data_IF_179242797146
#
_entry.id   IF_179242797146
#
_cell.length_a   1.000
_cell.length_b   1.000
_cell.length_c   1.000
_cell.angle_alpha   90.00
_cell.angle_beta   90.00
_cell.angle_gamma   90.00
#
_symmetry.space_group_name_H-M   'P 1'
#
loop_
_entity.id
_entity.type
_entity.pdbx_description
1 polymer ?
#
# COMPACT_ATOMS: atom_id res chain seq x y z
N UNK A 1 56.11 31.99 -15.21
CA UNK A 1 56.64 30.25 -15.48
C UNK A 1 55.79 29.25 -16.50
N UNK A 2 56.28 29.04 -17.55
CA UNK A 2 55.52 28.02 -18.14
C UNK A 2 55.54 26.44 -17.96
N UNK A 3 54.96 25.89 -18.52
CA UNK A 3 54.94 23.99 -17.93
C UNK A 3 53.46 23.41 -19.16
N UNK A 4 53.31 23.34 -19.95
CA UNK A 4 53.35 22.46 -20.94
C UNK A 4 52.56 21.20 -20.67
N UNK A 5 51.57 21.42 -21.60
CA UNK A 5 50.21 20.37 -21.90
C UNK A 5 51.40 19.54 -22.82
N UNK A 6 50.82 18.20 -22.37
CA UNK A 6 50.85 16.80 -23.54
C UNK A 6 49.43 16.55 -23.69
N UNK A 7 49.48 15.89 -25.16
CA UNK A 7 48.64 15.48 -26.15
C UNK A 7 49.21 13.73 -26.43
N UNK A 8 48.50 13.01 -25.89
CA UNK A 8 48.09 11.76 -26.27
C UNK A 8 47.60 11.54 -27.40
N UNK A 9 47.79 10.60 -28.83
CA UNK A 9 47.19 10.54 -29.64
C UNK A 9 46.46 9.44 -29.74
N UNK A 10 45.26 9.97 -30.89
CA UNK A 10 44.03 8.60 -31.19
C UNK A 10 44.96 7.40 -31.58
N UNK A 11 44.77 6.39 -31.40
CA UNK A 11 44.78 4.82 -32.41
C UNK A 11 43.30 4.49 -32.33
N UNK A 12 43.11 4.69 -34.21
CA UNK A 12 41.97 4.11 -34.38
C UNK A 12 41.97 2.13 -34.42
N UNK A 13 41.27 1.76 -33.57
CA UNK A 13 40.73 0.34 -33.54
C UNK A 13 39.58 -0.16 -33.54
N UNK A 14 38.88 -0.10 -35.12
CA UNK A 14 37.18 -0.92 -34.87
C UNK A 14 37.12 -2.41 -34.48
N UNK A 15 36.26 -2.79 -34.05
CA UNK A 15 36.00 -4.00 -34.64
C UNK A 15 33.88 -3.40 -33.54
N UNK A 16 33.25 -3.84 -34.99
CA UNK A 16 32.02 -4.14 -34.89
C UNK A 16 31.61 -5.13 -34.10
N UNK A 17 31.16 -5.57 -32.96
CA UNK A 17 30.01 -6.41 -32.68
C UNK A 17 28.66 -6.71 -33.39
N UNK A 18 29.08 -7.59 -33.78
CA UNK A 18 27.89 -8.37 -35.32
C UNK A 18 26.34 -8.70 -34.19
N UNK A 19 25.63 -8.03 -34.17
CA UNK A 19 24.27 -8.44 -33.72
C UNK A 19 23.93 -10.27 -33.73
N UNK A 20 23.81 -10.41 -32.42
CA UNK A 20 22.99 -11.79 -32.11
C UNK A 20 21.51 -11.38 -31.80
N UNK A 21 20.75 -11.33 -32.90
CA UNK A 21 19.56 -10.94 -32.82
C UNK A 21 18.60 -12.37 -33.71
N UNK A 22 19.16 -13.45 -32.20
CA UNK A 22 18.42 -14.62 -32.52
C UNK A 22 18.61 -15.34 -31.47
N UNK A 23 17.13 -15.59 -31.58
CA UNK A 23 16.52 -16.54 -30.29
C UNK A 23 15.53 -16.17 -28.87
N UNK A 24 14.72 -14.85 -29.44
CA UNK A 24 13.74 -15.03 -28.43
C UNK A 24 12.29 -15.08 -29.21
N UNK A 25 12.31 -15.83 -30.21
CA UNK A 25 10.62 -16.60 -30.54
C UNK A 25 10.13 -17.84 -30.75
N UNK A 26 10.92 -18.60 -29.55
CA UNK A 26 10.31 -19.65 -29.14
C UNK A 26 9.68 -20.37 -28.35
N UNK A 27 8.97 -19.08 -26.98
CA UNK A 27 8.77 -19.63 -26.03
C UNK A 27 7.04 -19.34 -25.80
N UNK A 28 6.35 -19.10 -26.77
CA UNK A 28 5.22 -19.18 -26.54
C UNK A 28 4.06 -20.02 -27.30
N UNK A 29 4.41 -21.00 -27.20
CA UNK A 29 4.01 -21.96 -27.93
C UNK A 29 3.70 -23.15 -27.23
N UNK A 30 3.96 -23.47 -25.47
CA UNK A 30 3.86 -24.33 -25.08
C UNK A 30 2.78 -23.86 -23.91
N UNK A 31 1.53 -22.79 -23.45
CA UNK A 31 0.87 -22.98 -22.67
C UNK A 31 -0.20 -23.85 -22.90
N UNK A 32 -0.50 -25.02 -22.33
CA UNK A 32 -1.56 -25.68 -22.56
C UNK A 32 -2.67 -24.83 -21.99
N UNK A 33 -3.75 -24.90 -21.92
CA UNK A 33 -5.16 -24.42 -21.78
C UNK A 33 -5.62 -25.72 -20.55
N UNK A 34 -5.43 -25.42 -19.70
CA UNK A 34 -6.51 -26.31 -18.44
C UNK A 34 -7.66 -25.99 -18.67
N UNK A 35 -8.03 -26.99 -19.13
CA UNK A 35 -9.73 -26.55 -19.17
C UNK A 35 -10.30 -27.29 -17.88
N UNK A 36 -10.86 -26.26 -17.63
CA UNK A 36 -11.50 -26.47 -15.84
C UNK A 36 -12.97 -27.44 -16.47
N UNK A 37 -12.76 -28.53 -16.02
CA UNK A 37 -14.36 -29.12 -16.46
C UNK A 37 -15.18 -28.48 -15.43
N UNK A 38 -16.26 -28.06 -15.56
CA UNK A 38 -17.28 -27.69 -14.53
C UNK A 38 -18.03 -29.00 -14.58
N UNK A 39 -17.77 -29.61 -13.64
CA UNK A 39 -18.94 -31.04 -13.54
C UNK A 39 -19.95 -30.70 -12.95
N UNK A 40 -21.32 -31.05 -13.37
CA UNK A 40 -22.56 -30.18 -13.49
C UNK A 40 -22.97 -30.95 -11.73
N UNK A 41 -22.50 -30.05 -10.83
CA UNK A 41 -23.21 -30.71 -9.55
C UNK A 41 -24.75 -29.99 -9.82
N UNK A 42 -25.74 -31.67 -9.37
CA UNK A 42 -27.16 -31.08 -9.33
C UNK A 42 -27.36 -30.13 -8.24
N UNK A 43 -27.84 -28.76 -8.35
CA UNK A 43 -28.84 -27.83 -7.73
C UNK A 43 -29.76 -28.59 -6.69
N UNK A 44 -29.14 -29.09 -5.35
CA UNK A 44 -30.35 -29.04 -4.45
C UNK A 44 -31.04 -27.73 -4.29
N UNK A 45 -32.36 -27.12 -4.23
CA UNK A 45 -32.85 -26.16 -3.90
C UNK A 45 -32.77 -26.19 -2.23
N UNK A 46 -31.82 -24.95 -1.98
CA UNK A 46 -31.41 -24.56 -0.73
C UNK A 46 -32.73 -23.56 -0.43
N UNK A 47 -33.12 -23.33 0.76
CA UNK A 47 -34.22 -22.20 0.95
C UNK A 47 -33.96 -20.83 0.67
N UNK A 48 -34.95 -20.21 0.30
CA UNK A 48 -34.97 -18.66 0.07
C UNK A 48 -34.29 -18.01 1.43
N UNK A 49 -32.65 -17.98 1.39
CA UNK A 49 -32.52 -16.44 2.58
C UNK A 49 -31.68 -15.79 1.28
N UNK A 50 -32.47 -14.60 1.44
CA UNK A 50 -31.96 -13.51 0.80
C UNK A 50 -30.08 -13.12 1.02
N UNK A 51 -28.99 -13.48 0.16
CA UNK A 51 -27.92 -13.23 0.05
C UNK A 51 -27.63 -12.04 1.01
N UNK A 52 -26.92 -12.77 2.18
CA UNK A 52 -26.24 -11.53 3.21
C UNK A 52 -25.45 -11.00 2.37
N UNK A 53 -25.21 -9.40 2.40
CA UNK A 53 -24.43 -8.89 1.38
C UNK A 53 -22.70 -10.11 2.39
N UNK A 54 -22.06 -9.98 1.22
CA UNK A 54 -20.97 -10.86 1.71
C UNK A 54 -19.97 -10.37 2.55
N UNK A 55 -19.64 -10.85 3.54
CA UNK A 55 -18.55 -9.94 5.12
C UNK A 55 -17.39 -9.95 4.00
N UNK A 56 -17.11 -10.52 3.26
CA UNK A 56 -15.88 -10.38 2.20
C UNK A 56 -15.66 -10.00 0.84
N UNK A 57 -14.94 -9.20 0.56
CA UNK A 57 -14.92 -8.54 -0.64
C UNK A 57 -13.30 -8.46 -1.31
N UNK A 58 -13.13 -9.37 -2.14
CA UNK A 58 -12.03 -8.92 -2.72
C UNK A 58 -11.80 -8.14 -3.51
N UNK A 59 -10.82 -7.14 -3.05
CA UNK A 59 -10.50 -5.93 -4.24
C UNK A 59 -8.80 -6.28 -5.02
N UNK A 60 -8.94 -6.10 -6.52
CA UNK A 60 -7.93 -5.94 -7.48
C UNK A 60 -7.78 -4.05 -7.65
N UNK A 61 -6.44 -4.45 -8.22
CA UNK A 61 -6.04 -3.01 -9.16
C UNK A 61 -6.58 -1.62 -8.46
N UNK A 62 -7.38 -1.01 -9.35
CA UNK A 62 -8.12 0.16 -9.30
C UNK A 62 -9.57 0.44 -8.21
N UNK A 63 -10.40 -0.79 -8.15
CA UNK A 63 -11.01 -1.17 -7.29
C UNK A 63 -10.22 -0.75 -5.16
N UNK A 64 -9.09 -0.94 -5.50
CA UNK A 64 -8.50 -0.12 -3.72
C UNK A 64 -8.92 1.12 -3.71
N UNK A 65 -8.85 2.22 -4.40
CA UNK A 65 -9.23 3.26 -4.47
C UNK A 65 -10.60 3.62 -4.10
N UNK A 66 -11.71 2.70 -4.79
CA UNK A 66 -13.22 3.13 -4.56
C UNK A 66 -13.51 2.57 -2.96
N UNK A 67 -12.97 1.41 -2.87
CA UNK A 67 -13.45 0.60 -1.50
C UNK A 67 -12.40 1.09 -0.52
N UNK A 68 -11.22 0.88 -0.45
CA UNK A 68 -10.42 1.68 0.49
C UNK A 68 -10.27 3.32 0.68
N UNK A 69 -9.91 4.27 -0.34
CA UNK A 69 -9.37 4.85 -0.27
C UNK A 69 -11.06 5.93 0.38
N UNK A 70 -11.94 5.81 -0.73
CA UNK A 70 -13.21 6.65 -0.71
C UNK A 70 -13.88 6.02 1.25
N UNK A 71 -13.72 5.13 1.22
CA UNK A 71 -13.77 4.71 2.94
C UNK A 71 -13.14 5.42 3.98
N UNK A 72 -12.12 5.76 4.00
CA UNK A 72 -11.35 6.79 4.66
C UNK A 72 -11.97 8.05 4.87
N UNK A 73 -12.34 8.54 4.22
CA UNK A 73 -13.30 9.59 3.96
C UNK A 73 -14.36 10.19 5.14
N UNK A 74 -14.80 8.45 5.31
CA UNK A 74 -16.35 8.06 5.78
C UNK A 74 -15.99 7.54 7.56
N UNK A 75 -14.71 7.47 8.01
CA UNK A 75 -14.39 7.37 8.90
C UNK A 75 -15.04 8.02 10.06
N UNK A 76 -15.71 7.56 11.54
CA UNK A 76 -16.10 8.53 12.19
C UNK A 76 -15.38 8.76 13.94
N UNK A 77 -14.44 7.67 14.10
CA UNK A 77 -13.96 7.39 15.56
C UNK A 77 -12.38 7.31 15.48
N UNK A 78 -12.25 6.21 14.59
CA UNK A 78 -11.20 5.52 14.72
C UNK A 78 -10.53 5.33 13.23
N UNK A 79 -9.44 5.42 12.76
CA UNK A 79 -8.67 5.10 11.85
C UNK A 79 -7.42 4.76 11.59
N UNK A 80 -6.76 3.63 11.94
CA UNK A 80 -5.37 2.89 12.17
C UNK A 80 -5.24 2.35 10.74
N UNK A 81 -4.00 2.89 10.31
CA UNK A 81 -2.77 2.47 9.21
C UNK A 81 -1.73 1.79 9.49
N UNK A 82 -1.67 0.74 8.67
CA UNK A 82 -0.31 -0.16 8.86
C UNK A 82 -0.04 -0.16 7.17
N UNK A 83 1.25 0.37 6.90
CA UNK A 83 1.88 0.45 5.87
C UNK A 83 3.74 0.21 5.34
N UNK A 84 4.10 -0.57 4.73
CA UNK A 84 5.16 -0.77 4.73
C UNK A 84 5.90 0.37 3.56
N UNK A 85 5.21 1.38 3.25
CA UNK A 85 5.51 2.72 2.57
C UNK A 85 4.56 3.37 2.36
N UNK A 86 4.79 4.76 2.41
CA UNK A 86 4.05 5.94 2.59
C UNK A 86 4.70 6.76 1.48
N UNK A 87 3.89 7.29 0.74
CA UNK A 87 4.31 8.61 -0.25
C UNK A 87 2.92 9.47 -0.77
N UNK A 88 2.96 10.21 -1.45
CA UNK A 88 2.22 11.41 -1.88
C UNK A 88 0.92 10.66 -2.54
N UNK A 89 -0.44 10.42 -2.31
CA UNK A 89 -1.01 10.02 -2.66
C UNK A 89 -2.88 11.22 -2.66
N UNK A 90 -3.00 11.45 -3.84
CA UNK A 90 -4.21 12.37 -4.19
C UNK A 90 -5.60 11.41 -4.03
N UNK A 91 -6.73 11.92 -3.79
CA UNK A 91 -7.77 11.84 -3.57
C UNK A 91 -9.04 12.52 -4.41
N UNK A 92 -9.85 12.43 -5.11
CA UNK A 92 -10.87 13.11 -5.65
C UNK A 92 -11.83 13.97 -4.58
N UNK A 93 -11.60 14.89 -5.13
CA UNK A 93 -12.52 16.01 -3.89
C UNK A 93 -13.61 16.96 -5.64
N UNK A 94 -14.80 16.66 -5.31
CA UNK A 94 -15.96 16.92 -6.36
C UNK A 94 -15.19 16.97 -7.64
N UNK A 95 -15.09 18.08 -8.60
CA UNK A 95 -14.57 18.21 -9.93
C UNK A 95 -12.63 18.32 -9.80
N UNK A 96 -12.27 18.02 -8.53
CA UNK A 96 -10.49 18.31 -8.23
C UNK A 96 -10.15 17.02 -7.90
N UNK A 97 -9.44 17.67 -7.32
CA UNK A 97 -7.87 16.38 -6.35
C UNK A 97 -7.40 16.96 -5.35
N UNK A 98 -6.99 16.44 -3.93
CA UNK A 98 -6.58 17.05 -2.74
C UNK A 98 -5.76 15.60 -2.28
N UNK A 99 -4.31 16.12 -1.52
CA UNK A 99 -3.75 15.38 -0.75
C UNK A 99 -4.77 14.86 -0.26
N UNK A 100 -3.99 13.42 0.35
CA UNK A 100 -5.05 12.48 1.14
C UNK A 100 -4.65 12.74 2.77
N UNK A 101 -3.41 13.40 2.91
CA UNK A 101 -2.99 14.53 4.17
C UNK A 101 -4.16 15.33 4.51
N UNK A 102 -4.91 15.86 3.99
CA UNK A 102 -5.86 16.78 3.75
C UNK A 102 -6.84 16.16 4.33
N UNK A 103 -7.46 14.99 3.85
CA UNK A 103 -8.54 14.02 4.12
C UNK A 103 -8.02 13.95 5.72
N UNK A 104 -7.09 13.49 6.35
CA UNK A 104 -6.11 12.80 7.12
C UNK A 104 -6.69 13.92 8.28
N UNK A 105 -6.14 15.29 7.98
CA UNK A 105 -5.71 16.42 8.84
C UNK A 105 -7.28 16.86 8.82
N UNK A 106 -8.38 16.49 8.13
CA UNK A 106 -9.91 17.22 8.71
C UNK A 106 -10.72 15.89 9.10
N UNK A 107 -10.07 14.39 9.45
CA UNK A 107 -11.07 13.39 10.72
C UNK A 107 -9.83 13.95 11.41
N UNK A 108 -9.40 14.32 11.89
CA UNK A 108 -8.06 14.68 12.98
C UNK A 108 -8.93 15.93 13.99
N UNK A 109 -9.33 16.98 12.95
CA UNK A 109 -10.05 18.24 13.52
C UNK A 109 -11.22 17.87 14.03
N UNK A 110 -11.84 16.40 13.29
CA UNK A 110 -13.33 15.80 14.03
C UNK A 110 -13.27 15.20 14.97
N UNK A 111 -11.82 14.62 15.84
CA UNK A 111 -11.75 13.96 16.31
C UNK A 111 -11.58 12.85 16.47
N UNK A 112 -11.74 12.28 14.51
CA UNK A 112 -11.09 10.87 14.90
C UNK A 112 -9.77 10.55 14.99
N UNK A 113 -9.64 9.24 15.95
CA UNK A 113 -8.15 8.90 16.26
C UNK A 113 -7.50 8.25 15.05
N UNK A 114 -6.54 8.94 14.83
CA UNK A 114 -5.66 8.55 13.51
C UNK A 114 -4.11 7.68 13.92
N UNK A 115 -3.92 6.38 14.15
CA UNK A 115 -2.60 5.75 14.22
C UNK A 115 -2.11 4.81 12.76
N UNK A 116 -0.50 5.61 12.75
CA UNK A 116 -0.04 5.02 11.78
C UNK A 116 1.15 4.32 12.01
N UNK A 117 1.14 3.33 11.74
CA UNK A 117 2.70 2.54 11.29
C UNK A 117 2.98 2.01 9.83
N UNK A 118 4.54 2.47 9.89
CA UNK A 118 5.04 2.76 8.42
C UNK A 118 6.42 2.27 9.03
N UNK A 119 6.78 1.19 7.36
CA UNK A 119 8.44 0.87 7.82
C UNK A 119 9.54 1.51 7.80
N UNK A 120 9.63 2.73 7.11
CA UNK A 120 10.54 3.82 6.53
C UNK A 120 9.87 4.94 6.44
N UNK A 121 10.91 6.29 7.11
CA UNK A 121 11.09 7.37 7.17
C UNK A 121 10.26 7.68 5.65
N UNK A 122 9.20 9.13 5.86
CA UNK A 122 8.83 9.34 3.92
C UNK A 122 9.41 10.48 3.75
N UNK A 123 9.60 10.67 2.54
CA UNK A 123 10.56 11.31 1.46
C UNK A 123 10.31 12.48 2.04
N UNK A 124 11.21 13.65 1.35
CA UNK A 124 11.25 15.15 2.10
C UNK A 124 9.83 15.56 1.59
N UNK A 125 9.51 15.54 0.13
CA UNK A 125 8.08 15.85 -0.19
C UNK A 125 7.26 16.07 0.73
N UNK A 126 6.65 14.63 0.80
CA UNK A 126 5.61 14.12 2.34
C UNK A 126 5.93 14.87 3.49
N UNK A 127 6.85 14.85 3.86
CA UNK A 127 7.26 15.68 5.05
C UNK A 127 6.68 17.21 4.92
N UNK A 128 7.50 17.75 3.92
CA UNK A 128 7.08 19.04 3.55
C UNK A 128 5.44 19.09 3.76
N UNK A 129 4.80 17.94 2.96
CA UNK A 129 2.94 17.97 2.82
C UNK A 129 2.66 17.70 3.87
N UNK A 130 3.02 16.99 4.93
CA UNK A 130 2.70 16.79 6.36
C UNK A 130 2.73 18.31 7.19
N UNK A 131 4.18 19.01 7.05
CA UNK A 131 3.99 20.18 8.09
C UNK A 131 2.69 21.45 7.32
N UNK A 132 2.74 21.02 6.48
CA UNK A 132 1.05 21.72 6.51
C UNK A 132 -0.19 21.80 6.66
N UNK A 133 -0.50 20.66 7.75
CA UNK A 133 -1.28 20.32 8.25
C UNK A 133 -1.11 20.16 9.59
N UNK A 134 -1.52 21.33 10.56
CA UNK A 134 -0.78 21.45 12.44
C UNK A 134 -2.06 20.12 12.51
N UNK A 135 -2.78 19.84 12.27
CA UNK A 135 -4.08 18.97 13.09
C UNK A 135 -3.52 17.79 12.96
N UNK A 136 -2.34 17.42 11.90
CA UNK A 136 -2.33 16.01 12.00
C UNK A 136 -0.80 15.68 13.05
N UNK A 137 0.17 16.81 13.62
CA UNK A 137 0.90 16.91 14.47
C UNK A 137 0.10 16.47 15.82
N UNK A 138 -1.13 17.05 15.67
CA UNK A 138 -1.43 16.71 17.31
C UNK A 138 -2.36 15.59 17.49
N UNK A 139 -3.24 15.34 16.24
CA UNK A 139 -4.00 14.52 15.85
C UNK A 139 -3.93 13.19 15.46
N UNK A 140 -2.81 12.99 15.01
CA UNK A 140 -2.26 11.80 14.85
C UNK A 140 -0.86 11.15 15.34
N UNK A 141 -1.10 9.75 15.93
CA UNK A 141 -0.20 9.04 16.51
C UNK A 141 1.14 8.33 15.17
N UNK A 142 1.99 8.34 15.25
CA UNK A 142 3.17 7.90 14.41
C UNK A 142 3.73 6.80 15.01
N UNK A 143 3.95 5.83 14.50
CA UNK A 143 5.26 4.96 14.97
C UNK A 143 6.06 4.04 13.87
N UNK A 144 6.82 4.21 13.83
CA UNK A 144 8.73 3.66 12.78
C UNK A 144 9.01 2.39 13.13
N UNK A 145 8.20 1.78 12.69
CA UNK A 145 8.82 -0.35 12.74
C UNK A 145 9.33 -0.61 11.52
N UNK A 146 10.71 -0.97 11.30
CA UNK A 146 11.44 -1.38 10.01
C UNK A 146 11.23 -2.65 9.37
N UNK A 147 10.44 -3.61 10.75
CA UNK A 147 10.01 -4.89 10.56
C UNK A 147 8.33 -5.24 9.73
N UNK A 148 7.99 -3.94 9.74
CA UNK A 148 6.47 -3.72 9.44
C UNK A 148 6.29 -4.24 7.61
N UNK A 149 5.64 -5.00 7.28
CA UNK A 149 5.60 -5.35 5.87
C UNK A 149 3.60 -5.56 5.52
N UNK A 150 3.33 -5.79 6.59
CA UNK A 150 1.78 -5.81 6.37
C UNK A 150 1.10 -4.65 6.00
N UNK A 151 -0.09 -4.59 5.32
CA UNK A 151 -0.68 -3.01 4.73
C UNK A 151 -2.09 -3.59 5.26
N UNK A 152 -2.17 -3.12 6.24
CA UNK A 152 -3.62 -2.95 7.01
C UNK A 152 -4.33 -2.30 7.51
N UNK A 153 -5.95 -1.71 6.66
CA UNK A 153 -6.32 -0.64 7.26
C UNK A 153 -7.22 -0.88 8.16
N UNK A 154 -8.02 -0.33 9.25
CA UNK A 154 -9.17 -0.67 10.43
C UNK A 154 -9.65 0.89 10.61
N UNK A 155 -11.08 0.25 10.10
CA UNK A 155 -12.19 1.28 9.48
C UNK A 155 -13.17 1.36 11.33
N UNK A 156 -13.04 2.23 12.09
CA UNK A 156 -13.84 2.54 13.23
C UNK A 156 -13.98 1.03 14.02
N UNK A 157 -12.81 0.08 14.10
CA UNK A 157 -13.07 -1.51 14.22
C UNK A 157 -14.16 -2.29 14.16
N UNK A 158 -14.78 -1.72 12.83
CA UNK A 158 -15.95 -2.13 12.25
C UNK A 158 -15.56 -2.78 10.54
N UNK A 159 -14.31 -2.20 10.24
CA UNK A 159 -14.38 -2.92 8.80
C UNK A 159 -12.66 -3.19 8.95
N UNK A 160 -12.31 -3.99 8.17
CA UNK A 160 -10.92 -3.98 7.42
C UNK A 160 -10.13 -4.16 6.15
N UNK A 161 -9.42 -3.64 5.98
CA UNK A 161 -8.22 -4.02 4.89
C UNK A 161 -7.29 -4.88 5.03
N UNK A 162 -6.45 -5.97 4.20
CA UNK A 162 -5.39 -6.31 4.23
C UNK A 162 -5.49 -6.84 2.69
N UNK A 163 -4.31 -6.54 2.66
CA UNK A 163 -3.54 -7.00 1.77
C UNK A 163 -2.36 -6.14 0.92
N UNK A 164 -2.16 -6.19 -0.41
CA UNK A 164 -0.46 -5.93 -0.68
C UNK A 164 -0.29 -4.58 -1.41
N UNK A 165 -1.39 -3.55 -1.38
CA UNK A 165 -1.42 -2.29 -1.84
C UNK A 165 -0.84 -1.29 -0.45
N UNK A 166 0.38 -0.64 -0.87
CA UNK A 166 0.88 0.14 -0.08
C UNK A 166 0.19 1.46 0.03
N UNK A 167 0.40 2.71 1.08
CA UNK A 167 -0.44 3.87 1.14
C UNK A 167 0.42 5.10 0.03
N UNK A 168 0.02 4.69 -1.49
CA UNK A 168 0.83 5.37 -2.28
C UNK A 168 -0.06 5.75 -3.51
N UNK A 169 0.40 6.33 -4.06
CA UNK A 169 -0.37 6.88 -5.41
C UNK A 169 -0.60 5.71 -6.27
N UNK A 170 0.48 4.93 -6.65
CA UNK A 170 0.47 3.42 -7.43
C UNK A 170 -0.57 2.25 -6.91
N UNK A 171 -0.37 2.28 -5.61
CA UNK A 171 -1.15 1.11 -4.67
C UNK A 171 -2.58 1.70 -4.93
N UNK A 172 -2.67 2.32 -3.68
CA UNK A 172 -4.32 2.72 -3.49
C UNK A 172 -5.02 4.20 -4.21
N UNK A 173 -4.20 5.12 -4.64
CA UNK A 173 -4.23 6.04 -5.05
C UNK A 173 -4.90 6.11 -6.68
N UNK A 174 -5.26 7.44 -6.93
CA UNK A 174 -5.52 7.27 -8.33
C UNK A 174 -4.75 7.59 -9.37
N UNK A 175 -3.62 6.87 -9.65
CA UNK A 175 -2.56 6.70 -11.14
C UNK A 175 -3.76 5.69 -11.99
N UNK A 176 -3.47 6.41 -13.02
CA UNK A 176 -3.93 5.36 -13.82
C UNK A 176 -3.65 4.19 -14.56
N UNK A 177 -4.17 3.23 -15.15
CA UNK A 177 -4.19 2.33 -15.26
C UNK A 177 -3.08 1.62 -15.80
N UNK A 178 -2.25 1.73 -16.78
CA UNK A 178 -0.88 1.73 -17.08
C UNK A 178 0.12 2.25 -16.59
N UNK A 179 0.14 3.00 -15.20
CA UNK A 179 0.75 3.43 -14.11
C UNK A 179 0.71 3.21 -12.90
N UNK A 180 -0.55 2.15 -12.49
CA UNK A 180 -0.59 1.56 -11.20
C UNK A 180 0.08 0.42 -10.80
N UNK A 181 0.15 0.19 -9.95
CA UNK A 181 0.34 -1.82 -9.38
C UNK A 181 -0.47 -2.27 -9.67
N UNK A 182 -0.24 -3.80 -9.71
CA UNK A 182 -1.17 -4.67 -10.12
C UNK A 182 -1.30 -5.20 -8.14
N UNK A 183 -1.96 -4.80 -7.82
CA UNK A 183 -2.58 -5.49 -6.24
C UNK A 183 -3.71 -6.13 -5.59
N UNK A 184 -3.65 -6.83 -4.89
CA UNK A 184 -4.94 -7.61 -4.14
C UNK A 184 -5.02 -7.34 -2.77
N UNK A 185 -6.53 -7.78 -2.38
CA UNK A 185 -6.89 -7.43 -0.99
C UNK A 185 -8.11 -7.68 -0.62
N UNK A 186 -8.43 -7.86 0.41
CA UNK A 186 -9.26 -8.23 0.86
C UNK A 186 -9.79 -7.08 2.28
N UNK A 187 -11.46 -6.66 1.27
CA UNK A 187 -11.60 -5.72 2.21
C UNK A 187 -13.25 -6.36 3.50
N UNK A 188 -13.66 -6.32 4.62
CA UNK A 188 -14.44 -7.16 5.28
C UNK A 188 -15.01 -6.50 6.32
N UNK A 189 -16.27 -6.69 7.12
CA UNK A 189 -17.04 -6.75 8.06
C UNK A 189 -16.86 -7.82 8.69
N UNK A 190 -16.79 -8.83 8.74
CA UNK A 190 -16.68 -10.03 9.65
C UNK A 190 -15.85 -9.88 10.70
N UNK A 191 -16.51 -9.62 11.86
CA UNK A 191 -15.98 -9.39 13.37
C UNK A 191 -14.49 -10.08 13.74
N UNK A 192 -14.29 -11.28 13.51
CA UNK A 192 -13.25 -12.41 13.55
C UNK A 192 -11.85 -11.41 12.74
N UNK A 193 -12.39 -11.40 12.01
CA UNK A 193 -11.28 -10.72 10.68
C UNK A 193 -10.94 -9.44 10.97
N UNK A 194 -11.71 -8.34 11.28
CA UNK A 194 -11.80 -7.61 11.84
C UNK A 194 -10.91 -7.66 13.13
N UNK A 195 -11.29 -8.02 14.10
CA UNK A 195 -10.30 -8.59 15.08
C UNK A 195 -9.42 -9.06 15.08
N UNK A 196 -8.75 -9.54 14.43
CA UNK A 196 -7.54 -10.21 14.16
C UNK A 196 -7.03 -9.32 13.21
N UNK A 197 -6.91 -8.47 12.47
CA UNK A 197 -6.67 -7.39 11.72
C UNK A 197 -6.50 -6.27 12.81
N UNK A 198 -6.63 -6.11 13.76
CA UNK A 198 -6.56 -4.59 14.65
C UNK A 198 -5.85 -5.73 15.71
N UNK A 199 -5.72 -6.79 15.76
CA UNK A 199 -4.72 -7.12 16.86
C UNK A 199 -3.51 -7.79 16.40
N UNK A 200 -3.25 -7.67 15.34
CA UNK A 200 -1.82 -7.90 14.79
C UNK A 200 -1.48 -6.17 14.62
N UNK A 201 -1.94 -5.56 14.08
CA UNK A 201 -1.72 -3.76 14.67
C UNK A 201 -1.43 -3.46 15.50
N UNK A 202 -2.51 -3.51 16.49
CA UNK A 202 -1.94 -3.61 18.13
C UNK A 202 -0.92 -3.90 18.68
N UNK A 203 -0.32 -5.10 18.40
CA UNK A 203 0.82 -6.05 18.90
C UNK A 203 2.34 -5.37 18.70
N UNK A 204 2.53 -4.75 17.06
CA UNK A 204 3.09 -3.85 16.62
C UNK A 204 3.30 -2.71 17.68
N UNK A 205 1.86 -1.80 17.28
CA UNK A 205 1.89 -0.59 17.82
C UNK A 205 2.16 -0.69 19.56
N UNK A 206 2.11 -1.72 20.48
CA UNK A 206 2.25 -1.39 22.03
C UNK A 206 3.86 -2.53 21.99
N UNK A 207 4.35 -2.43 21.04
CA UNK A 207 5.72 -2.86 20.78
C UNK A 207 6.21 -4.63 21.50
N UNK A 208 5.02 -5.53 20.93
CA UNK A 208 5.01 -6.60 21.81
C UNK A 208 6.07 -7.20 21.25
N UNK A 209 6.84 -7.10 20.04
CA UNK A 209 7.99 -7.83 19.47
C UNK A 209 9.04 -7.16 19.73
N UNK A 210 9.23 -6.14 20.39
CA UNK A 210 10.33 -5.17 20.80
C UNK A 210 11.45 -5.74 21.78
N UNK A 211 10.93 -6.25 22.63
CA UNK A 211 12.12 -6.92 23.34
C UNK A 211 13.34 -7.24 22.84
N UNK A 212 12.87 -9.06 21.93
CA UNK A 212 13.71 -9.86 21.88
C UNK A 212 14.28 -8.74 19.88
N UNK A 213 13.79 -7.79 19.42
CA UNK A 213 14.13 -7.33 17.93
C UNK A 213 15.64 -7.27 17.79
N UNK A 214 15.92 -7.98 16.53
CA UNK A 214 17.19 -7.54 15.54
C UNK A 214 17.33 -6.43 14.75
N UNK A 215 16.66 -5.52 15.06
CA UNK A 215 16.22 -4.53 14.18
C UNK A 215 16.20 -2.95 15.18
N UNK A 216 16.50 -2.90 15.97
CA UNK A 216 16.73 -2.27 17.31
C UNK A 216 17.33 -0.60 16.26
N UNK A 217 18.41 -0.73 15.68
CA UNK A 217 19.44 -0.39 14.93
C UNK A 217 18.81 0.55 14.10
N UNK A 218 18.01 0.47 13.29
CA UNK A 218 16.81 0.49 12.55
C UNK A 218 15.34 1.57 12.72
N UNK A 219 15.47 1.49 14.37
CA UNK A 219 14.25 1.59 14.73
C UNK A 219 14.02 2.98 15.22
N UNK A 220 13.19 3.93 14.92
CA UNK A 220 12.88 5.46 15.28
C UNK A 220 12.21 5.51 16.68
N UNK A 221 11.36 4.45 17.20
CA UNK A 221 10.94 3.98 18.04
C UNK A 221 11.06 2.59 18.87
N UNK A 222 12.11 2.71 19.10
CA UNK A 222 12.05 1.47 20.15
C UNK A 222 11.76 1.02 21.55
N UNK A 223 10.81 0.19 21.78
CA UNK A 223 10.35 0.29 23.06
C UNK A 223 11.05 -0.96 23.87
N UNK A 224 11.50 -0.56 25.31
CA UNK A 224 12.22 -1.37 26.11
C UNK A 224 13.32 -1.78 25.77
#
# INVERSE_FOLDING_TARGET
MFGKKKKIKDTKGGMSPRSNRESVKTRAAAAGRVRIHHQNAQRQAMPDSTPSPSEFLYISNGAHYDQVIERIKTVKKTLWIGTADIKDLYVKDGRGTKPLLEVLSDLAKRGVEIRLIHAKEPGPAFRQDFDKYPALIEGMERVLCPRVHFKIIVFDLKAAYVGSANLTGAGLGMKGENTRNFEAGILSTNRDFVKNAAEQFDNVWMGAHCKGCKRKEFCGDPIG
#
